data_IF_027317075662
#
_entry.id   IF_027317075662
#
_cell.length_a   1.000
_cell.length_b   1.000
_cell.length_c   1.000
_cell.angle_alpha   90.00
_cell.angle_beta   90.00
_cell.angle_gamma   90.00
#
_symmetry.space_group_name_H-M   'P 1'
#
loop_
_entity.id
_entity.type
_entity.pdbx_description
1 polymer ?
#
# COMPACT_ATOMS: atom_id res chain seq x y z
N UNK A 1 -23.00 15.75 -0.53
CA UNK A 1 -22.07 16.55 -0.72
C UNK A 1 -20.95 15.89 -0.26
N UNK A 2 -20.24 15.33 -0.80
CA UNK A 2 -19.24 14.22 0.37
C UNK A 2 -17.78 15.24 0.25
N UNK A 3 -17.66 15.54 2.01
CA UNK A 3 -16.70 16.98 1.99
C UNK A 3 -15.37 16.89 1.53
N UNK A 4 -14.97 15.81 0.81
CA UNK A 4 -13.39 15.42 0.30
C UNK A 4 -12.10 15.83 1.67
N UNK A 5 -12.55 15.88 2.47
CA UNK A 5 -11.46 16.69 3.57
C UNK A 5 -10.82 15.60 3.84
N UNK A 6 -9.50 15.22 4.24
CA UNK A 6 -8.69 14.78 4.16
C UNK A 6 -8.61 14.37 6.32
N UNK A 7 -8.81 13.34 6.37
CA UNK A 7 -9.11 12.33 7.42
C UNK A 7 -7.44 12.09 8.25
N UNK A 8 -6.87 11.88 7.67
CA UNK A 8 -5.51 11.50 8.82
C UNK A 8 -4.13 12.02 7.49
N UNK A 9 -3.17 12.14 7.82
CA UNK A 9 -1.46 11.82 7.19
C UNK A 9 -0.82 11.15 7.78
N UNK A 10 -0.49 10.04 7.28
CA UNK A 10 0.93 9.32 7.51
C UNK A 10 1.86 9.71 7.51
N UNK A 11 3.32 10.14 7.64
CA UNK A 11 4.03 10.12 7.28
C UNK A 11 5.31 9.44 7.78
N UNK A 12 5.73 8.48 6.74
CA UNK A 12 6.99 8.30 6.42
C UNK A 12 8.20 8.21 5.81
N UNK A 13 9.22 8.61 6.26
CA UNK A 13 10.26 8.95 5.79
C UNK A 13 11.81 8.29 6.20
N UNK A 14 12.58 7.66 5.12
CA UNK A 14 13.49 7.40 5.65
C UNK A 14 15.06 7.70 5.31
N UNK A 15 14.88 8.90 4.63
CA UNK A 15 16.19 9.99 4.48
C UNK A 15 15.68 11.49 4.82
N UNK A 16 16.87 12.02 5.71
CA UNK A 16 17.37 12.83 6.12
C UNK A 16 18.54 13.00 5.49
N UNK A 17 18.19 14.27 4.48
CA UNK A 17 19.55 14.89 3.72
C UNK A 17 20.60 15.39 4.19
N UNK A 18 20.16 15.82 5.46
CA UNK A 18 21.28 16.96 6.59
C UNK A 18 21.99 15.51 7.32
N UNK A 19 21.47 14.47 7.80
CA UNK A 19 21.88 13.46 8.16
C UNK A 19 22.87 12.50 7.26
N UNK A 20 22.18 12.61 6.25
CA UNK A 20 23.46 12.15 4.73
C UNK A 20 24.52 12.90 4.73
N UNK A 21 24.40 14.27 4.39
CA UNK A 21 25.39 14.86 4.36
C UNK A 21 26.50 15.39 5.53
N UNK A 22 25.98 15.11 6.66
CA UNK A 22 26.64 14.87 8.49
C UNK A 22 27.17 13.47 7.77
N UNK A 23 26.83 12.42 7.76
CA UNK A 23 27.54 11.21 7.58
C UNK A 23 28.60 11.23 6.74
N UNK A 24 28.61 11.77 5.75
CA UNK A 24 29.94 12.02 4.72
C UNK A 24 31.06 12.54 4.55
N UNK A 25 30.42 13.70 5.70
CA UNK A 25 31.55 14.80 5.90
C UNK A 25 31.87 14.76 6.82
N UNK A 26 32.05 13.66 8.25
CA UNK A 26 32.23 13.48 9.16
C UNK A 26 32.01 14.63 9.97
N UNK A 27 31.47 15.82 9.83
CA UNK A 27 31.00 16.73 10.74
C UNK A 27 29.57 16.54 11.02
N UNK A 28 29.58 17.23 12.65
CA UNK A 28 28.73 17.03 13.59
C UNK A 28 28.18 18.50 13.58
N UNK A 29 27.16 18.16 12.99
CA UNK A 29 25.54 19.61 13.19
C UNK A 29 24.67 19.53 13.56
N UNK A 30 24.05 19.68 14.74
CA UNK A 30 22.36 19.61 15.22
C UNK A 30 21.46 20.09 13.56
N UNK A 31 20.63 18.92 13.93
CA UNK A 31 19.40 19.57 13.54
C UNK A 31 18.31 18.68 13.71
N UNK A 32 17.04 19.41 13.60
CA UNK A 32 15.84 18.20 13.24
C UNK A 32 15.77 17.44 12.54
N UNK A 33 15.90 16.30 13.13
CA UNK A 33 15.89 15.09 11.90
C UNK A 33 14.56 14.44 12.09
N UNK A 34 13.90 14.55 10.91
CA UNK A 34 12.57 14.56 10.21
C UNK A 34 12.36 12.52 9.84
N UNK A 35 13.34 11.71 10.14
CA UNK A 35 13.53 10.46 9.82
C UNK A 35 12.71 9.67 10.64
N UNK A 36 12.15 9.04 10.55
CA UNK A 36 11.37 8.28 11.29
C UNK A 36 10.52 6.85 10.71
N UNK A 37 11.21 6.38 9.46
CA UNK A 37 11.32 4.74 9.16
C UNK A 37 12.40 4.22 9.34
N UNK A 38 12.48 3.09 9.42
CA UNK A 38 14.15 2.48 9.06
C UNK A 38 13.67 1.22 8.48
N UNK A 39 12.46 0.66 8.21
CA UNK A 39 11.83 -0.71 7.86
C UNK A 39 12.01 -0.21 5.86
N UNK A 40 11.71 -1.60 5.18
CA UNK A 40 11.33 -1.26 3.96
C UNK A 40 10.43 -0.38 3.34
N UNK A 41 10.88 0.23 2.35
CA UNK A 41 10.15 1.36 1.73
C UNK A 41 8.52 0.81 1.25
N UNK A 42 8.47 -0.66 0.73
CA UNK A 42 7.16 -1.66 0.09
C UNK A 42 6.51 -1.76 1.88
N UNK A 43 6.84 -1.11 2.56
CA UNK A 43 6.27 -1.43 4.20
C UNK A 43 5.32 -0.45 4.31
N UNK A 44 5.93 0.69 3.91
CA UNK A 44 5.59 2.65 4.71
C UNK A 44 4.15 2.77 5.00
N UNK A 45 3.49 2.33 3.42
CA UNK A 45 1.75 2.53 3.24
C UNK A 45 1.10 2.10 4.01
N UNK A 46 1.96 0.43 4.34
CA UNK A 46 0.61 -0.47 4.74
C UNK A 46 0.88 0.08 6.73
N UNK A 47 1.89 0.24 7.05
CA UNK A 47 2.45 0.91 8.17
C UNK A 47 0.88 2.18 8.62
N UNK A 48 1.55 3.29 7.83
CA UNK A 48 0.65 4.62 7.82
C UNK A 48 -1.27 4.43 7.53
N UNK A 49 -1.56 3.55 7.09
CA UNK A 49 -2.92 2.50 6.69
C UNK A 49 -3.24 2.05 8.39
N UNK A 50 -2.01 1.47 8.93
CA UNK A 50 -2.55 0.85 10.55
C UNK A 50 -3.08 1.71 11.59
N UNK A 51 -1.73 3.11 10.94
CA UNK A 51 -1.61 3.89 11.96
C UNK A 51 -2.91 4.88 12.27
N UNK A 52 -3.31 5.15 10.63
CA UNK A 52 -4.96 5.61 10.34
C UNK A 52 -6.00 4.78 11.24
N UNK A 53 -6.25 3.78 10.82
CA UNK A 53 -7.08 3.03 11.59
C UNK A 53 -7.36 3.13 13.06
N UNK A 54 -6.08 3.13 13.59
CA UNK A 54 -6.31 2.92 15.22
C UNK A 54 -6.31 4.24 15.74
N UNK A 55 -5.97 5.51 14.78
CA UNK A 55 -6.55 7.08 15.65
C UNK A 55 -8.16 7.65 14.96
N UNK A 56 -8.36 6.77 14.15
CA UNK A 56 -9.72 6.74 13.52
C UNK A 56 -10.17 6.39 15.07
N UNK A 57 -10.50 5.14 15.18
CA UNK A 57 -11.12 4.46 16.08
C UNK A 57 -10.80 4.82 17.72
N UNK A 58 -9.27 5.61 18.00
CA UNK A 58 -9.30 6.15 19.08
C UNK A 58 -9.75 7.57 19.46
N UNK A 59 -9.51 8.34 18.23
CA UNK A 59 -9.87 9.69 18.21
C UNK A 59 -11.54 9.92 17.96
N UNK A 60 -12.15 9.22 16.99
CA UNK A 60 -13.12 9.60 16.44
C UNK A 60 -14.15 8.70 17.01
N UNK A 61 -13.76 7.32 17.46
CA UNK A 61 -14.58 6.13 18.03
C UNK A 61 -15.32 5.79 16.33
N UNK A 62 -14.82 5.63 15.26
CA UNK A 62 -14.78 5.17 13.86
C UNK A 62 -14.08 4.10 13.49
N UNK A 63 -15.00 2.98 13.47
CA UNK A 63 -14.54 1.54 12.62
C UNK A 63 -14.46 1.64 11.08
N UNK A 64 -13.39 1.54 10.36
CA UNK A 64 -13.54 1.13 8.90
C UNK A 64 -13.00 0.12 8.81
N UNK A 65 -14.37 -0.59 8.24
CA UNK A 65 -14.38 -2.43 7.78
C UNK A 65 -14.60 -2.61 6.45
N UNK A 66 -14.50 -1.41 5.68
CA UNK A 66 -13.99 -1.18 4.44
C UNK A 66 -13.07 -1.01 3.57
N UNK A 67 -11.81 -1.43 3.38
CA UNK A 67 -10.56 -1.33 2.80
C UNK A 67 -10.64 -0.85 1.15
N UNK A 68 -10.75 0.08 0.77
CA UNK A 68 -10.73 0.32 -0.59
C UNK A 68 -9.34 0.58 -1.27
N UNK A 69 -8.35 -0.22 -2.09
CA UNK A 69 -7.20 -0.12 -2.31
C UNK A 69 -6.60 -0.54 -4.07
N UNK A 70 -5.39 -0.71 -4.16
CA UNK A 70 -4.55 -0.81 -5.37
C UNK A 70 -4.80 -2.74 -5.12
N UNK A 71 -5.48 -3.48 -4.21
CA UNK A 71 -5.52 -4.85 -3.55
C UNK A 71 -4.34 -5.22 -3.06
N UNK A 72 -3.38 -4.70 -2.50
CA UNK A 72 -2.62 -5.00 -1.55
C UNK A 72 -2.72 -5.80 -0.34
N UNK A 73 -2.43 -7.46 -0.59
CA UNK A 73 -2.44 -8.47 0.14
C UNK A 73 -1.62 -8.21 1.71
N UNK A 74 -0.63 -7.57 1.45
CA UNK A 74 0.08 -7.61 2.69
C UNK A 74 -0.43 -6.31 4.01
N UNK A 75 -0.95 -5.08 2.92
CA UNK A 75 -1.36 -4.52 3.47
C UNK A 75 -3.06 -4.43 4.31
N UNK A 76 -3.31 -5.48 3.98
CA UNK A 76 -5.14 -6.31 4.30
C UNK A 76 -4.74 -6.89 5.43
N UNK A 77 -3.58 -7.79 5.70
CA UNK A 77 -3.16 -8.73 6.91
C UNK A 77 -2.26 -7.93 7.53
N UNK A 78 -1.91 -6.90 7.62
CA UNK A 78 -1.36 -5.92 8.70
C UNK A 78 -2.41 -5.37 9.04
N UNK A 79 -3.14 -4.81 8.68
CA UNK A 79 -4.38 -4.48 9.15
C UNK A 79 -5.39 -5.47 10.14
N UNK A 80 -5.79 -6.40 9.44
CA UNK A 80 -6.06 -7.86 10.31
C UNK A 80 -5.68 -7.91 11.39
N UNK A 81 -4.05 -7.90 11.63
CA UNK A 81 -3.41 -8.80 12.65
C UNK A 81 -3.25 -7.44 13.60
N UNK A 82 -3.08 -6.20 13.12
CA UNK A 82 -2.72 -4.88 14.70
C UNK A 82 -4.11 -4.01 14.79
N UNK A 83 -5.07 -4.37 14.12
CA UNK A 83 -6.26 -3.11 14.58
C UNK A 83 -6.90 -4.18 15.51
N UNK A 84 -7.66 -3.59 16.12
CA UNK A 84 -8.84 -4.15 17.23
C UNK A 84 -9.35 -5.11 17.06
N UNK A 85 -10.27 -4.37 15.55
CA UNK A 85 -11.20 -5.31 15.02
C UNK A 85 -11.06 -5.75 13.79
N UNK A 86 -9.85 -6.15 13.75
CA UNK A 86 -8.91 -6.73 12.08
C UNK A 86 -9.80 -7.89 11.96
N UNK A 87 -10.30 -8.34 12.31
CA UNK A 87 -11.39 -9.61 12.03
C UNK A 87 -12.40 -9.51 11.09
N UNK A 88 -13.01 -8.08 11.28
CA UNK A 88 -13.74 -7.19 10.64
C UNK A 88 -13.59 -6.49 8.84
N UNK A 89 -12.41 -6.56 8.85
CA UNK A 89 -11.84 -5.47 7.61
C UNK A 89 -11.58 -6.56 6.47
N UNK A 90 -12.37 -5.96 5.50
CA UNK A 90 -12.94 -6.40 4.36
C UNK A 90 -12.10 -5.46 3.69
N UNK A 91 -11.34 -6.21 2.27
CA UNK A 91 -10.63 -5.94 1.61
C UNK A 91 -11.59 -5.28 -0.06
N UNK A 92 -11.90 -4.26 -0.55
CA UNK A 92 -12.46 -4.18 -1.71
C UNK A 92 -11.41 -3.46 -2.34
N UNK A 93 -11.33 -4.18 -3.80
CA UNK A 93 -10.27 -3.63 -4.71
C UNK A 93 -11.04 -2.50 -5.63
N UNK A 94 -10.24 -1.87 -5.81
CA UNK A 94 -10.21 0.13 -6.73
C UNK A 94 -10.93 -0.74 -8.24
N UNK A 95 -11.66 -0.56 -8.83
CA UNK A 95 -12.18 -1.08 -9.78
C UNK A 95 -11.35 -0.77 -11.04
N UNK A 96 -10.40 0.62 -11.58
CA UNK A 96 -9.56 0.96 -12.27
C UNK A 96 -8.14 -0.15 -12.08
N UNK A 97 -8.08 -0.50 -11.02
CA UNK A 97 -7.04 -1.36 -10.83
C UNK A 97 -7.14 -2.85 -11.04
N UNK A 98 -8.27 -3.16 -10.75
CA UNK A 98 -9.12 -4.50 -11.00
C UNK A 98 -8.85 -4.75 -12.85
N UNK A 99 -9.64 -3.44 -13.28
CA UNK A 99 -9.85 -3.31 -15.01
C UNK A 99 -8.41 -3.82 -15.79
N UNK A 100 -7.76 -3.22 -14.94
CA UNK A 100 -6.05 -2.97 -15.86
C UNK A 100 -5.31 -4.07 -15.36
N UNK A 101 -5.80 -4.85 -14.61
CA UNK A 101 -5.10 -6.44 -14.17
C UNK A 101 -5.81 -7.42 -14.92
N UNK A 102 -7.25 -7.23 -14.84
CA UNK A 102 -7.88 -8.12 -15.60
C UNK A 102 -7.41 -8.07 -17.04
N UNK A 103 -7.07 -6.88 -17.86
CA UNK A 103 -6.38 -6.73 -19.10
C UNK A 103 -5.26 -7.69 -19.22
N UNK A 104 -4.01 -7.25 -18.67
CA UNK A 104 -2.81 -7.50 -18.29
C UNK A 104 -2.66 -9.18 -18.46
N UNK A 105 -3.94 -9.75 -17.52
CA UNK A 105 -3.63 -11.25 -17.82
C UNK A 105 -4.63 -12.02 -18.92
N UNK A 106 -5.04 -11.09 -19.45
CA UNK A 106 -5.71 -11.54 -20.88
C UNK A 106 -4.85 -11.56 -21.94
N UNK A 107 -4.21 -10.46 -22.07
CA UNK A 107 -3.23 -9.97 -23.06
C UNK A 107 -1.97 -11.06 -22.90
N UNK A 108 -1.74 -11.80 -21.83
CA UNK A 108 -0.38 -12.34 -21.73
C UNK A 108 -1.01 -13.91 -21.76
N UNK A 109 -2.41 -14.17 -21.34
CA UNK A 109 -3.24 -15.96 -22.10
C UNK A 109 -3.14 -15.42 -23.77
N UNK A 110 -3.59 -14.57 -24.56
CA UNK A 110 -3.22 -14.51 -25.40
C UNK A 110 -2.02 -14.72 -26.43
N UNK A 111 -0.99 -13.93 -25.69
CA UNK A 111 0.30 -14.23 -26.06
C UNK A 111 1.18 -15.33 -25.92
N UNK A 112 0.14 -16.44 -24.79
CA UNK A 112 0.44 -18.00 -24.45
C UNK A 112 -0.31 -18.27 -24.85
N UNK A 113 -1.38 -18.53 -25.75
CA UNK A 113 -1.88 -19.36 -27.11
C UNK A 113 -1.84 -19.23 -28.19
N UNK A 114 -0.85 -18.21 -28.89
CA UNK A 114 -0.18 -18.36 -30.17
C UNK A 114 0.95 -19.28 -30.08
N UNK A 115 1.21 -19.98 -28.86
CA UNK A 115 2.51 -20.81 -28.42
C UNK A 115 1.95 -22.19 -28.68
N UNK A 116 0.51 -22.49 -29.12
CA UNK A 116 -0.13 -23.94 -29.01
C UNK A 116 -0.46 -23.69 -30.61
N UNK A 117 -0.02 -23.40 -31.13
CA UNK A 117 -0.79 -23.46 -33.05
C UNK A 117 0.69 -24.65 -33.40
N UNK A 118 -0.19 -25.69 -33.61
CA UNK A 118 0.92 -27.08 -33.91
C UNK A 118 -0.72 -27.82 -34.25
N UNK A 119 -0.20 -29.05 -35.33
CA UNK A 119 -1.24 -29.67 -35.36
C UNK A 119 -2.34 -30.52 -34.61
N UNK A 120 -2.08 -30.59 -33.31
CA UNK A 120 -2.64 -31.10 -32.03
C UNK A 120 -3.33 -30.01 -31.30
N UNK A 121 -3.10 -28.59 -31.74
CA UNK A 121 -4.26 -27.27 -30.46
C UNK A 121 -5.34 -26.93 -31.43
N UNK A 122 -5.94 -27.15 -30.89
CA UNK A 122 -7.65 -26.43 -30.66
C UNK A 122 -7.58 -25.36 -31.79
N UNK A 123 -8.08 -25.09 -32.83
CA UNK A 123 -8.37 -24.09 -33.67
C UNK A 123 -9.76 -23.49 -33.03
N UNK A 124 -9.91 -22.23 -32.32
CA UNK A 124 -11.07 -21.21 -32.16
C UNK A 124 -11.51 -20.60 -33.64
#
# INVERSE_FOLDING_TARGET
>A
MSTQKIVFIGIRNKVCLICSVIANRQTEKDHVCWKNWSGPSTAMESDAVVEELLYLEKVHHIRCTRLVGDGDANTIAKCKERVPYGGRILRVEWANHAVRRYGRTFQELLGNTTRFSGPIGIMI
#
